data_IF_615677240281
#
_entry.id   IF_615677240281
#
_cell.length_a   1.000
_cell.length_b   1.000
_cell.length_c   1.000
_cell.angle_alpha   90.00
_cell.angle_beta   90.00
_cell.angle_gamma   90.00
#
_symmetry.space_group_name_H-M   'P 1'
#
loop_
_entity.id
_entity.type
_entity.pdbx_description
1 polymer ?
#
# COMPACT_ATOMS: atom_id res chain seq x y z
N UNK A 1 -16.40 -23.13 0.35
CA UNK A 1 -14.85 -23.60 0.23
C UNK A 1 -13.58 -23.46 -0.20
N UNK A 2 -13.78 -22.31 -0.89
CA UNK A 2 -12.19 -21.15 -1.43
C UNK A 2 -12.64 -20.53 -0.49
N UNK A 3 -13.31 -19.72 0.22
CA UNK A 3 -13.29 -18.24 1.09
C UNK A 3 -12.88 -18.73 2.24
N UNK A 4 -12.52 -19.88 3.08
CA UNK A 4 -12.11 -20.32 4.17
C UNK A 4 -10.72 -20.70 4.21
N UNK A 5 -9.44 -20.77 3.23
CA UNK A 5 -8.89 -21.31 2.59
C UNK A 5 -7.96 -20.10 2.31
N UNK A 6 -8.53 -18.80 2.11
CA UNK A 6 -7.85 -17.28 1.53
C UNK A 6 -7.92 -17.10 3.32
N UNK A 7 -8.76 -16.93 4.12
CA UNK A 7 -9.06 -16.32 5.07
C UNK A 7 -7.87 -16.86 6.06
N UNK A 8 -8.20 -18.20 6.33
CA UNK A 8 -6.49 -18.91 7.01
C UNK A 8 -5.56 -18.60 6.48
N UNK A 9 -5.18 -18.08 4.80
CA UNK A 9 -4.07 -17.93 4.66
C UNK A 9 -3.71 -16.25 5.04
N UNK A 10 -4.87 -15.84 4.66
CA UNK A 10 -4.88 -13.98 5.18
C UNK A 10 -4.18 -13.89 6.93
N UNK A 11 -4.61 -14.73 8.00
CA UNK A 11 -4.31 -14.92 9.13
C UNK A 11 -3.28 -15.40 9.32
N UNK A 12 -3.12 -16.60 8.75
CA UNK A 12 -0.85 -16.64 8.58
C UNK A 12 -0.09 -16.11 8.36
N UNK A 13 -0.60 -14.60 7.10
CA UNK A 13 0.18 -14.26 6.45
C UNK A 13 0.25 -12.84 7.54
N UNK A 14 -1.14 -12.31 7.93
CA UNK A 14 -1.00 -10.57 8.75
C UNK A 14 -0.15 -11.25 10.44
N UNK A 15 0.10 -12.74 10.47
CA UNK A 15 0.56 -13.33 12.05
C UNK A 15 2.08 -12.95 11.71
N UNK A 16 2.75 -13.88 10.20
CA UNK A 16 4.36 -13.64 9.51
C UNK A 16 4.46 -12.31 9.10
N UNK A 17 4.05 -11.23 9.01
CA UNK A 17 4.38 -9.94 8.88
C UNK A 17 4.60 -9.42 9.73
N UNK A 18 3.64 -9.62 11.30
CA UNK A 18 3.46 -9.38 12.58
C UNK A 18 4.77 -9.23 13.56
N UNK A 19 5.16 -10.84 13.13
CA UNK A 19 6.25 -11.85 13.16
C UNK A 19 7.64 -11.13 13.30
N UNK A 20 7.81 -11.01 11.73
CA UNK A 20 8.64 -10.13 10.70
C UNK A 20 8.87 -8.60 11.26
N UNK A 21 8.22 -8.09 11.29
CA UNK A 21 7.65 -6.78 12.22
C UNK A 21 8.77 -6.40 13.51
N UNK A 22 7.83 -7.44 14.60
CA UNK A 22 8.62 -6.87 15.95
C UNK A 22 9.88 -7.98 16.19
N UNK A 23 10.27 -9.00 15.17
CA UNK A 23 11.40 -9.20 15.01
C UNK A 23 12.78 -8.80 14.72
N UNK A 24 12.17 -7.18 14.49
CA UNK A 24 13.66 -6.28 14.25
C UNK A 24 14.44 -6.51 13.01
N UNK A 25 13.68 -6.09 11.97
CA UNK A 25 14.45 -6.16 10.81
C UNK A 25 15.35 -7.61 10.26
N UNK A 26 14.76 -8.86 10.18
CA UNK A 26 14.94 -10.09 9.65
C UNK A 26 14.95 -9.75 8.16
N UNK A 27 16.04 -9.71 7.40
CA UNK A 27 16.50 -10.39 5.88
C UNK A 27 15.30 -10.13 4.66
N UNK A 28 15.76 -8.96 4.16
CA UNK A 28 14.77 -8.30 2.71
C UNK A 28 14.96 -9.40 1.82
N UNK A 29 15.53 -10.61 2.35
CA UNK A 29 16.45 -11.79 1.20
C UNK A 29 15.23 -13.03 1.08
N UNK A 30 14.35 -12.76 1.82
CA UNK A 30 13.01 -14.12 1.89
C UNK A 30 11.75 -13.36 1.14
N UNK A 31 11.74 -11.98 1.20
CA UNK A 31 10.29 -11.73 0.62
C UNK A 31 10.45 -12.13 -0.51
N UNK A 32 11.75 -11.85 -1.54
CA UNK A 32 11.64 -11.99 -3.26
C UNK A 32 11.13 -13.04 -3.52
N UNK A 33 10.59 -14.14 -2.76
CA UNK A 33 10.47 -15.33 -3.61
C UNK A 33 8.30 -15.01 -3.59
N UNK A 34 7.76 -14.56 -2.34
CA UNK A 34 6.56 -14.48 -1.72
C UNK A 34 6.15 -13.65 -2.70
N UNK A 35 6.94 -12.42 -3.14
CA UNK A 35 6.49 -11.51 -3.88
C UNK A 35 5.76 -11.99 -5.39
N UNK A 36 6.31 -12.75 -5.88
CA UNK A 36 5.70 -13.24 -7.85
C UNK A 36 4.21 -13.79 -7.68
N UNK A 37 3.78 -13.54 -6.33
CA UNK A 37 2.02 -13.82 -6.82
C UNK A 37 1.31 -12.77 -5.54
N UNK A 38 1.65 -11.72 -5.65
CA UNK A 38 0.74 -11.02 -5.13
C UNK A 38 -0.37 -10.37 -5.57
N UNK A 39 -1.78 -10.62 -5.33
CA UNK A 39 -2.63 -9.47 -5.56
C UNK A 39 -2.79 -8.36 -5.41
N UNK A 40 -3.16 -7.54 -6.71
CA UNK A 40 -2.87 -6.01 -7.03
C UNK A 40 -3.38 -5.28 -5.62
N UNK A 41 -4.30 -6.16 -5.02
CA UNK A 41 -4.58 -5.54 -3.15
C UNK A 41 -3.70 -5.62 -1.94
N UNK A 42 -2.89 -7.10 -2.66
CA UNK A 42 -1.79 -7.27 -1.46
C UNK A 42 -0.32 -6.45 -1.86
N UNK A 43 0.01 -5.90 -2.94
CA UNK A 43 0.70 -5.25 -3.35
C UNK A 43 0.74 -3.82 -3.00
N UNK A 44 -0.65 -3.19 -3.07
CA UNK A 44 -1.20 -1.66 -2.51
C UNK A 44 -1.10 -1.80 -1.06
N UNK A 45 -1.47 -2.83 0.01
CA UNK A 45 -1.24 -3.25 1.21
C UNK A 45 0.32 -2.97 1.51
N UNK A 46 1.31 -4.05 1.31
CA UNK A 46 2.79 -3.63 1.14
C UNK A 46 2.93 -1.85 0.98
N UNK A 47 2.86 -1.63 -0.16
CA UNK A 47 3.24 -0.42 -0.27
C UNK A 47 2.77 0.71 0.63
N UNK A 48 1.68 1.13 1.27
CA UNK A 48 1.27 1.73 2.41
C UNK A 48 1.50 1.07 3.63
N UNK A 49 2.21 0.12 4.04
CA UNK A 49 3.14 -0.39 5.21
C UNK A 49 4.81 0.50 4.90
N UNK A 50 5.28 0.04 3.80
CA UNK A 50 6.30 0.51 3.36
C UNK A 50 6.62 1.92 3.09
N UNK A 51 6.11 2.74 2.79
CA UNK A 51 5.70 4.43 2.48
C UNK A 51 5.48 4.91 3.95
N UNK A 52 4.97 4.04 4.87
CA UNK A 52 4.51 4.58 6.23
C UNK A 52 3.26 5.55 6.15
N UNK A 53 2.37 5.29 5.16
CA UNK A 53 1.21 5.54 4.99
C UNK A 53 -0.18 5.38 4.97
N UNK A 54 0.07 3.99 5.77
CA UNK A 54 -0.79 3.00 6.28
C UNK A 54 -1.95 3.98 7.61
N UNK A 55 -2.81 3.56 7.71
CA UNK A 55 -3.84 4.62 8.68
C UNK A 55 -4.13 6.05 8.57
N UNK A 56 -2.91 6.85 7.25
CA UNK A 56 -2.93 7.95 7.30
C UNK A 56 -4.36 8.60 6.79
N UNK A 57 -4.89 9.41 7.16
CA UNK A 57 -5.82 9.85 6.87
C UNK A 57 -5.77 10.78 5.85
N UNK A 58 -7.15 11.10 4.96
CA UNK A 58 -7.26 11.84 3.76
C UNK A 58 -7.03 13.32 4.15
N UNK A 59 -5.86 13.89 3.53
CA UNK A 59 -5.81 15.22 4.23
C UNK A 59 -6.50 16.56 3.10
N UNK A 60 -7.32 15.83 2.15
CA UNK A 60 -8.19 16.73 1.63
C UNK A 60 -9.49 16.99 1.66
N UNK A 61 -9.78 16.09 2.45
CA UNK A 61 -11.51 15.56 3.37
C UNK A 61 -12.02 17.12 3.57
N UNK A 62 -10.56 17.75 4.36
CA UNK A 62 -10.80 19.40 5.14
C UNK A 62 -10.74 20.20 4.08
N UNK A 63 -10.05 19.97 2.49
CA UNK A 63 -9.83 21.25 1.88
C UNK A 63 -10.90 21.49 0.92
N UNK A 64 -11.65 22.63 1.35
CA UNK A 64 -12.57 23.52 0.00
C UNK A 64 -11.96 24.55 -0.82
N UNK A 65 -11.03 24.16 -1.23
CA UNK A 65 -10.15 25.30 -1.96
C UNK A 65 -10.82 25.29 -3.90
N UNK A 66 -10.03 25.62 -4.61
CA UNK A 66 -10.22 25.29 -6.14
C UNK A 66 -8.73 25.22 -6.68
N UNK A 67 -8.25 24.15 -7.88
CA UNK A 67 -7.41 24.35 -8.02
C UNK A 67 -6.66 25.73 -8.99
N UNK A 68 -6.37 26.57 -8.65
CA UNK A 68 -5.90 28.42 -9.05
C UNK A 68 -4.42 28.36 -9.04
N UNK A 69 -3.88 27.61 -8.92
CA UNK A 69 -2.39 27.62 -8.92
C UNK A 69 -2.29 28.67 -10.54
N UNK A 70 -1.66 29.10 -10.83
CA UNK A 70 -0.81 30.34 -12.01
C UNK A 70 -0.47 29.36 -12.69
N UNK A 71 0.58 28.31 -12.70
CA UNK A 71 0.77 26.71 -13.96
C UNK A 71 -0.07 25.81 -14.18
N UNK A 72 -1.41 26.02 -13.59
CA UNK A 72 -2.33 24.85 -13.85
C UNK A 72 -2.95 24.23 -15.25
N UNK A 73 -2.39 25.22 -16.01
CA UNK A 73 -2.63 24.79 -17.55
C UNK A 73 -1.51 24.25 -17.84
N UNK A 74 -0.09 24.34 -17.79
CA UNK A 74 1.18 23.20 -16.90
C UNK A 74 0.96 21.84 -17.12
N UNK A 75 0.27 22.38 -15.31
CA UNK A 75 -0.10 20.83 -14.64
C UNK A 75 -0.88 19.99 -15.68
N UNK A 76 -2.36 20.53 -16.42
CA UNK A 76 -3.23 20.25 -16.82
C UNK A 76 -2.56 19.57 -18.73
N UNK A 77 -1.77 19.73 -19.01
CA UNK A 77 -0.99 19.62 -20.05
C UNK A 77 -0.04 18.66 -19.94
N UNK A 78 0.22 18.21 -19.37
CA UNK A 78 1.73 17.29 -18.80
C UNK A 78 0.79 15.75 -18.69
N UNK A 79 -0.62 16.34 -17.54
CA UNK A 79 -1.73 14.98 -17.21
C UNK A 79 -2.02 13.85 -18.86
N UNK A 80 -2.11 15.16 -19.32
CA UNK A 80 -2.61 14.59 -21.06
C UNK A 80 -2.04 14.10 -22.33
N UNK A 81 -0.41 13.93 -22.02
CA UNK A 81 0.01 13.74 -22.86
C UNK A 81 0.71 12.06 -22.11
#
# INVERSE_FOLDING_TARGET
MADTVEEALMGSWDQDLAEALDSGGSDMEMERGIIQEHSAQHRAKMWKIALNVAGKGDSLSPWDGVLDLPEQTLIHTAVNS
#
